data_IF_965916988310
#
_entry.id   IF_965916988310
#
_cell.length_a   1.000
_cell.length_b   1.000
_cell.length_c   1.000
_cell.angle_alpha   90.00
_cell.angle_beta   90.00
_cell.angle_gamma   90.00
#
_symmetry.space_group_name_H-M   'P 1'
#
loop_
_entity.id
_entity.type
_entity.pdbx_description
1 polymer ?
#
# COMPACT_ATOMS: atom_id res chain seq x y z
N UNK A 1 1.97 11.80 -2.47
CA UNK A 1 2.36 10.94 -2.30
C UNK A 1 3.56 10.24 -2.82
N UNK A 2 3.28 9.55 -3.87
CA UNK A 2 4.25 8.67 -5.38
C UNK A 2 5.31 9.45 -4.79
N UNK A 3 5.34 10.89 -5.50
CA UNK A 3 6.98 11.64 -5.40
C UNK A 3 7.64 11.30 -3.70
N UNK A 4 6.96 11.37 -2.92
CA UNK A 4 7.67 11.38 -1.58
C UNK A 4 7.82 10.56 -1.19
N UNK A 5 7.22 9.12 -1.19
CA UNK A 5 7.24 7.80 -0.90
C UNK A 5 7.46 6.69 -1.79
N UNK A 6 7.54 7.09 -3.09
CA UNK A 6 7.44 5.60 -4.24
C UNK A 6 9.05 5.38 -4.13
N UNK A 7 10.17 6.38 -3.67
CA UNK A 7 11.69 5.53 -3.44
C UNK A 7 11.74 4.42 -2.11
N UNK A 8 10.89 4.46 -1.07
CA UNK A 8 11.18 3.34 0.01
C UNK A 8 10.12 2.52 -0.16
N UNK A 9 8.95 2.56 -1.01
CA UNK A 9 7.77 1.53 -0.54
C UNK A 9 7.33 1.11 -1.57
N UNK A 10 7.75 1.66 -2.94
CA UNK A 10 6.83 2.21 -4.35
C UNK A 10 5.42 2.37 -4.43
N UNK A 11 4.86 3.20 -2.88
CA UNK A 11 3.81 4.06 -2.46
C UNK A 11 2.14 2.94 -3.43
N UNK A 12 2.41 2.41 -3.31
CA UNK A 12 0.77 0.96 -3.54
C UNK A 12 -0.63 2.23 -3.17
N UNK A 13 0.03 2.39 -2.15
CA UNK A 13 -1.28 3.16 -1.15
C UNK A 13 -2.75 2.22 -1.61
N UNK A 14 -2.97 1.15 -1.94
CA UNK A 14 -3.86 0.89 -2.71
C UNK A 14 -4.07 -0.62 -2.42
N UNK A 15 -4.92 -1.59 -1.93
CA UNK A 15 -5.06 -3.27 -1.87
C UNK A 15 -5.16 -3.42 -3.61
N UNK A 16 -5.93 -3.34 -3.86
CA UNK A 16 -6.04 -3.16 -5.56
C UNK A 16 -4.66 -3.50 -6.57
N UNK A 17 -3.79 -2.16 -6.45
CA UNK A 17 -2.51 -2.01 -6.83
C UNK A 17 -1.55 -2.88 -6.67
N UNK A 18 -1.37 -3.00 -5.02
CA UNK A 18 -0.40 -4.13 -4.42
C UNK A 18 -0.71 -5.68 -5.38
N UNK A 19 -1.93 -5.71 -5.34
CA UNK A 19 -2.55 -7.38 -5.74
C UNK A 19 -1.92 -7.27 -7.66
N UNK A 20 -2.69 -6.14 -8.35
CA UNK A 20 -2.39 -6.08 -9.63
C UNK A 20 -0.75 -5.94 -10.10
N UNK A 21 0.36 -5.27 -9.11
CA UNK A 21 1.83 -5.10 -9.37
C UNK A 21 2.31 -7.01 -8.79
N UNK A 22 2.13 -7.00 -7.66
CA UNK A 22 2.80 -8.64 -7.56
C UNK A 22 2.11 -9.70 -8.45
N UNK A 23 0.68 -9.65 -8.88
CA UNK A 23 0.32 -10.41 -10.39
C UNK A 23 1.38 -10.28 -11.36
N UNK A 24 1.99 -9.35 -11.78
CA UNK A 24 2.65 -8.64 -12.38
C UNK A 24 4.40 -9.07 -12.25
N UNK A 25 4.46 -9.75 -10.57
CA UNK A 25 5.58 -10.20 -10.77
C UNK A 25 6.89 -9.13 -10.17
N UNK A 26 6.38 -8.03 -10.22
CA UNK A 26 6.57 -6.91 -9.62
C UNK A 26 6.99 -6.53 -8.38
N UNK A 27 6.44 -7.32 -7.26
CA UNK A 27 6.69 -6.92 -6.01
C UNK A 27 6.24 -8.15 -5.30
N UNK A 28 6.95 -8.40 -4.74
CA UNK A 28 7.33 -9.38 -3.89
C UNK A 28 5.70 -10.14 -3.06
N UNK A 29 5.73 -11.46 -2.78
CA UNK A 29 4.15 -12.25 -2.78
C UNK A 29 4.25 -12.15 -1.22
N UNK A 30 5.41 -12.34 -0.49
CA UNK A 30 5.63 -12.60 0.99
C UNK A 30 4.79 -11.04 1.36
N UNK A 31 5.55 -10.42 0.96
CA UNK A 31 4.90 -8.84 1.39
C UNK A 31 3.49 -8.44 1.14
N UNK A 32 2.46 -9.41 -0.10
CA UNK A 32 1.04 -8.84 0.22
C UNK A 32 0.12 -8.34 1.12
N UNK A 33 0.29 -9.84 2.29
CA UNK A 33 -0.07 -9.49 3.69
C UNK A 33 0.33 -8.54 3.93
N UNK A 34 1.07 -7.97 4.84
CA UNK A 34 1.65 -6.74 5.87
C UNK A 34 1.67 -5.48 5.22
N UNK A 35 1.75 -5.28 3.80
CA UNK A 35 1.57 -4.19 2.99
C UNK A 35 -0.22 -3.69 2.55
N UNK A 36 -0.92 -4.66 2.49
CA UNK A 36 -1.91 -4.96 2.76
C UNK A 36 -2.81 -4.13 4.23
N UNK A 37 -2.23 -4.81 4.99
CA UNK A 37 -2.66 -4.52 6.29
C UNK A 37 -2.24 -3.24 6.78
N UNK A 38 -1.36 -2.63 6.37
CA UNK A 38 -0.31 -1.06 6.24
C UNK A 38 -1.59 -0.47 5.76
N UNK A 39 -2.50 -0.33 4.77
CA UNK A 39 -2.74 0.75 4.14
C UNK A 39 -3.86 0.57 4.70
N UNK A 40 -5.06 -0.52 5.25
CA UNK A 40 -5.92 -0.77 5.90
C UNK A 40 -5.93 0.09 6.97
N UNK A 41 -5.25 0.00 8.21
CA UNK A 41 -4.82 0.58 9.16
C UNK A 41 -4.55 2.20 9.16
N UNK A 42 -3.54 2.28 8.10
CA UNK A 42 -3.39 4.07 7.42
C UNK A 42 -4.85 4.59 7.16
N UNK A 43 -5.53 3.66 6.34
CA UNK A 43 -6.99 4.58 5.92
C UNK A 43 -7.42 4.27 6.88
N UNK A 44 -8.01 3.69 8.09
CA UNK A 44 -8.84 3.46 9.16
C UNK A 44 -8.55 4.87 10.33
N UNK A 45 -7.12 4.80 10.28
CA UNK A 45 -6.64 6.14 11.37
C UNK A 45 -6.71 7.02 10.44
N UNK A 46 -6.40 7.69 9.68
CA UNK A 46 -6.16 8.80 8.62
C UNK A 46 -8.47 9.36 8.63
N UNK A 47 -9.06 8.23 8.81
CA UNK A 47 -10.95 8.22 8.63
C UNK A 47 -11.15 9.09 10.13
N UNK A 48 -10.57 8.22 11.18
CA UNK A 48 -10.88 8.76 12.35
C UNK A 48 -10.54 10.11 12.82
N UNK A 49 -8.96 10.77 11.95
CA UNK A 49 -8.55 12.20 12.39
C UNK A 49 -8.83 13.16 11.29
N UNK A 50 -10.13 12.64 10.47
CA UNK A 50 -10.32 13.78 9.27
C UNK A 50 -11.89 14.45 9.85
N UNK A 51 -11.68 15.32 9.76
CA UNK A 51 -13.22 16.42 10.06
C UNK A 51 -14.34 16.66 9.48
#
# INVERSE_FOLDING_TARGET
MIYALGNISEAHLNPAVTIAITLAKKFEIKQIAPYIISQLVGAFLASLVLK
#
